data_IF_725412929534
#
_entry.id   IF_725412929534
#
_cell.length_a   1.000
_cell.length_b   1.000
_cell.length_c   1.000
_cell.angle_alpha   90.00
_cell.angle_beta   90.00
_cell.angle_gamma   90.00
#
_symmetry.space_group_name_H-M   'P 1'
#
loop_
_entity.id
_entity.type
_entity.pdbx_description
1 polymer ?
#
# COMPACT_ATOMS: atom_id res chain seq x y z
N UNK A 1 -40.18 9.03 -18.24
CA UNK A 1 -40.68 9.50 -18.77
C UNK A 1 -40.48 10.02 -20.21
N UNK A 2 -41.41 9.30 -21.32
CA UNK A 2 -40.59 9.71 -22.43
C UNK A 2 -41.89 10.58 -23.10
N UNK A 3 -41.57 11.62 -24.00
CA UNK A 3 -42.47 12.28 -24.53
C UNK A 3 -42.70 12.50 -26.53
N UNK A 4 -43.39 12.05 -26.95
CA UNK A 4 -43.43 12.18 -28.32
C UNK A 4 -44.38 13.20 -29.28
N UNK A 5 -43.16 13.95 -29.76
CA UNK A 5 -44.38 15.38 -30.21
C UNK A 5 -44.38 15.04 -31.69
N UNK A 6 -45.74 15.08 -32.60
CA UNK A 6 -45.74 14.66 -33.94
C UNK A 6 -46.37 16.49 -34.58
N UNK A 7 -45.49 16.43 -35.63
CA UNK A 7 -46.15 17.76 -36.33
C UNK A 7 -46.28 17.36 -37.89
N UNK A 8 -47.54 18.35 -38.45
CA UNK A 8 -47.33 18.22 -39.83
C UNK A 8 -47.64 19.97 -40.40
N UNK A 9 -46.93 20.04 -41.74
CA UNK A 9 -47.20 21.12 -42.34
C UNK A 9 -48.36 21.55 -43.08
N UNK A 10 -49.21 19.92 -43.55
CA UNK A 10 -50.45 20.24 -43.78
C UNK A 10 -51.20 19.75 -43.44
N UNK A 11 -52.25 21.16 -43.40
CA UNK A 11 -53.72 21.23 -42.59
C UNK A 11 -54.15 19.38 -42.77
N UNK A 12 -54.97 19.22 -41.43
CA UNK A 12 -55.64 17.90 -41.38
C UNK A 12 -55.28 16.45 -41.86
N UNK A 13 -53.85 16.98 -41.91
CA UNK A 13 -52.75 15.60 -41.80
C UNK A 13 -52.71 14.33 -40.98
N UNK A 14 -52.68 15.12 -39.55
CA UNK A 14 -52.80 14.42 -38.30
C UNK A 14 -54.25 14.42 -37.87
N UNK A 15 -54.93 13.26 -38.12
CA UNK A 15 -55.94 13.15 -38.11
C UNK A 15 -56.40 11.69 -36.56
N UNK A 16 -57.63 11.61 -36.05
CA UNK A 16 -57.70 10.26 -35.48
C UNK A 16 -57.34 9.02 -35.79
N UNK A 17 -57.84 8.56 -37.01
CA UNK A 17 -57.27 7.94 -37.71
C UNK A 17 -55.12 7.31 -37.85
N UNK A 18 -54.51 8.53 -38.80
CA UNK A 18 -53.39 9.38 -37.99
C UNK A 18 -52.99 8.43 -36.68
N UNK A 19 -53.66 9.26 -36.04
CA UNK A 19 -53.06 9.20 -34.36
C UNK A 19 -53.11 7.60 -33.78
N UNK A 20 -54.26 6.81 -33.89
CA UNK A 20 -54.53 5.71 -33.93
C UNK A 20 -53.43 4.93 -34.47
N UNK A 21 -52.98 4.81 -35.64
CA UNK A 21 -52.24 4.28 -36.50
C UNK A 21 -50.71 4.76 -35.61
N UNK A 22 -50.42 5.70 -34.85
CA UNK A 22 -49.25 6.18 -34.20
C UNK A 22 -49.09 5.37 -32.59
N UNK A 23 -50.28 4.80 -32.41
CA UNK A 23 -50.75 4.71 -31.29
C UNK A 23 -49.92 2.66 -30.97
N UNK A 24 -50.49 2.49 -32.37
CA UNK A 24 -50.17 0.78 -32.26
C UNK A 24 -48.84 0.67 -32.61
N UNK A 25 -47.77 1.81 -32.75
CA UNK A 25 -46.42 1.89 -32.99
C UNK A 25 -45.70 2.29 -31.70
N UNK A 26 -46.21 2.73 -30.59
CA UNK A 26 -45.51 3.47 -29.56
C UNK A 26 -44.54 1.93 -29.19
N UNK A 27 -45.37 1.17 -28.83
CA UNK A 27 -45.17 -0.16 -27.90
C UNK A 27 -43.52 -0.48 -28.41
N UNK A 28 -43.60 -0.54 -29.99
CA UNK A 28 -42.27 -0.74 -30.57
C UNK A 28 -41.71 0.01 -30.60
N UNK A 29 -41.57 1.89 -30.67
CA UNK A 29 -40.89 2.51 -30.94
C UNK A 29 -40.41 2.68 -29.43
N UNK A 30 -40.82 2.25 -28.00
CA UNK A 30 -40.41 2.31 -26.75
C UNK A 30 -39.30 1.46 -26.88
N UNK A 31 -39.60 0.11 -27.41
CA UNK A 31 -39.15 -1.02 -27.27
C UNK A 31 -37.78 -0.60 -28.09
N UNK A 32 -37.76 -0.20 -28.66
CA UNK A 32 -36.55 -0.03 -30.26
C UNK A 32 -35.79 1.17 -29.21
N UNK A 33 -36.25 2.55 -28.36
CA UNK A 33 -35.88 3.10 -27.25
C UNK A 33 -34.95 2.45 -26.20
N UNK A 34 -35.35 2.02 -25.50
CA UNK A 34 -35.01 0.92 -24.40
C UNK A 34 -33.88 0.02 -24.90
N UNK A 35 -34.19 -0.42 -26.25
CA UNK A 35 -32.93 -1.42 -26.48
C UNK A 35 -31.32 -0.62 -27.16
N UNK A 36 -31.95 0.51 -27.71
CA UNK A 36 -30.65 1.51 -27.45
C UNK A 36 -30.62 2.33 -26.11
N UNK A 37 -31.18 2.51 -25.46
CA UNK A 37 -30.61 2.59 -23.86
C UNK A 37 -29.55 2.06 -23.51
N UNK A 38 -29.93 0.69 -23.37
CA UNK A 38 -29.39 -0.78 -23.18
C UNK A 38 -27.97 -0.81 -23.68
N UNK A 39 -28.22 -0.99 -25.69
CA UNK A 39 -26.91 -0.70 -25.84
C UNK A 39 -25.76 -0.04 -25.62
N UNK A 40 -26.31 1.62 -25.64
CA UNK A 40 -25.45 2.57 -25.18
C UNK A 40 -24.96 2.21 -23.66
N UNK A 41 -25.70 1.83 -22.79
CA UNK A 41 -25.40 2.05 -21.33
C UNK A 41 -24.13 0.53 -21.59
N UNK A 42 -24.52 -0.35 -22.06
CA UNK A 42 -23.33 -1.23 -22.35
C UNK A 42 -22.32 -1.44 -22.66
N UNK A 43 -22.23 -0.35 -24.06
CA UNK A 43 -20.65 0.39 -24.71
C UNK A 43 -19.89 1.28 -23.49
N UNK A 44 -20.44 1.70 -23.03
CA UNK A 44 -19.61 2.62 -22.45
C UNK A 44 -19.92 1.89 -21.07
N UNK A 45 -20.20 0.66 -20.41
CA UNK A 45 -19.60 0.20 -19.34
C UNK A 45 -18.50 -0.45 -19.95
N UNK A 46 -18.57 -1.30 -21.29
CA UNK A 46 -17.51 -2.38 -21.59
C UNK A 46 -16.31 -1.32 -21.83
N UNK A 47 -16.44 0.34 -22.32
CA UNK A 47 -15.14 1.38 -22.42
C UNK A 47 -14.78 1.69 -20.90
N UNK A 48 -14.97 1.19 -19.98
CA UNK A 48 -15.09 1.63 -18.62
C UNK A 48 -14.22 0.53 -18.44
N UNK A 49 -14.58 -0.65 -17.95
CA UNK A 49 -13.98 -2.40 -18.14
C UNK A 49 -12.75 -2.24 -18.78
N UNK A 50 -12.94 -1.93 -20.18
CA UNK A 50 -11.38 -1.75 -20.61
C UNK A 50 -10.28 -0.84 -20.71
N UNK A 51 -10.94 0.28 -20.15
CA UNK A 51 -10.21 1.61 -19.80
C UNK A 51 -9.28 1.71 -18.94
N UNK A 52 -10.25 1.08 -17.97
CA UNK A 52 -9.69 0.93 -16.57
C UNK A 52 -10.09 -0.33 -15.52
N UNK A 53 -9.14 -0.55 -14.50
CA UNK A 53 -9.41 -2.33 -13.85
C UNK A 53 -10.20 -2.32 -12.91
N UNK A 54 -10.70 -1.17 -12.06
CA UNK A 54 -11.38 -0.85 -10.91
C UNK A 54 -11.43 0.73 -10.22
N UNK A 55 -12.49 0.75 -11.04
CA UNK A 55 -13.10 2.17 -10.47
C UNK A 55 -14.17 2.17 -9.24
N UNK A 56 -13.55 3.07 -8.65
CA UNK A 56 -14.50 3.23 -7.00
C UNK A 56 -15.77 4.11 -7.49
N UNK A 57 -16.95 3.53 -6.71
CA UNK A 57 -18.25 4.47 -6.82
C UNK A 57 -18.43 5.75 -6.79
N UNK A 58 -17.45 5.85 -5.64
CA UNK A 58 -17.37 7.67 -5.61
C UNK A 58 -16.81 7.79 -6.82
N UNK A 59 -16.26 7.46 -7.87
CA UNK A 59 -15.29 8.45 -8.94
C UNK A 59 -16.20 7.63 -10.20
N UNK A 60 -16.49 6.94 -10.09
CA UNK A 60 -17.13 6.02 -11.51
C UNK A 60 -18.15 6.84 -12.73
N UNK A 61 -18.59 7.92 -11.83
CA UNK A 61 -19.79 8.59 -12.82
C UNK A 61 -18.75 10.26 -13.27
N UNK A 62 -17.80 10.33 -13.10
CA UNK A 62 -16.80 11.13 -13.67
C UNK A 62 -16.10 10.06 -14.88
N UNK A 63 -15.92 9.10 -14.83
CA UNK A 63 -15.54 8.55 -15.83
C UNK A 63 -16.57 8.30 -16.82
N UNK A 64 -17.63 7.52 -16.84
CA UNK A 64 -18.72 7.92 -17.49
C UNK A 64 -19.25 9.05 -18.09
N UNK A 65 -18.95 10.02 -17.07
CA UNK A 65 -19.33 11.43 -18.22
C UNK A 65 -17.71 12.33 -18.76
N UNK A 66 -16.87 11.48 -18.41
CA UNK A 66 -15.81 11.86 -19.46
C UNK A 66 -15.88 10.75 -20.94
N UNK A 67 -16.58 9.89 -20.97
CA UNK A 67 -16.54 9.08 -21.91
C UNK A 67 -17.47 9.63 -22.61
N UNK A 68 -18.42 9.98 -22.08
CA UNK A 68 -19.73 10.51 -22.69
C UNK A 68 -19.35 11.69 -23.57
N UNK A 69 -18.83 12.76 -23.07
CA UNK A 69 -18.27 14.23 -23.70
C UNK A 69 -17.40 13.91 -24.68
N UNK A 70 -16.19 12.79 -24.42
CA UNK A 70 -15.68 12.60 -25.75
C UNK A 70 -16.33 12.05 -26.56
N UNK A 71 -17.26 11.17 -26.58
CA UNK A 71 -18.23 10.28 -27.71
C UNK A 71 -18.78 12.09 -28.48
N UNK A 72 -19.49 12.53 -27.86
CA UNK A 72 -20.30 14.00 -28.38
C UNK A 72 -19.41 14.88 -28.88
N UNK A 73 -18.56 15.34 -28.25
CA UNK A 73 -17.18 15.60 -29.74
C UNK A 73 -16.96 15.00 -30.91
N UNK A 74 -16.60 14.02 -30.30
CA UNK A 74 -16.14 13.08 -31.79
C UNK A 74 -17.74 12.60 -32.72
N UNK A 75 -18.82 12.92 -33.02
CA UNK A 75 -19.61 12.94 -33.68
C UNK A 75 -19.77 11.75 -33.28
N UNK A 76 -19.39 10.55 -31.93
CA UNK A 76 -19.99 9.18 -32.42
C UNK A 76 -18.98 8.32 -33.33
N UNK A 77 -18.12 9.22 -33.75
CA UNK A 77 -16.78 8.21 -34.61
C UNK A 77 -16.05 7.40 -33.43
N UNK A 78 -16.48 6.11 -33.17
CA UNK A 78 -16.04 4.88 -32.17
C UNK A 78 -14.63 4.74 -32.43
N UNK A 79 -13.79 5.16 -33.63
CA UNK A 79 -12.70 4.77 -34.14
C UNK A 79 -11.47 6.11 -33.85
N UNK A 80 -12.00 7.24 -32.92
CA UNK A 80 -11.11 8.51 -32.43
C UNK A 80 -11.24 8.41 -31.35
N UNK A 81 -12.02 7.84 -30.60
CA UNK A 81 -12.02 7.93 -29.13
C UNK A 81 -10.86 7.68 -28.25
N UNK A 82 -10.53 8.82 -27.86
CA UNK A 82 -8.99 8.71 -26.68
C UNK A 82 -9.77 8.65 -25.33
N UNK A 83 -8.86 7.99 -24.19
CA UNK A 83 -9.13 7.64 -22.54
C UNK A 83 -8.46 8.61 -22.37
N UNK A 84 -9.84 9.83 -21.41
CA UNK A 84 -9.95 10.75 -21.28
C UNK A 84 -9.81 11.56 -19.83
N UNK A 85 -8.69 12.50 -19.56
CA UNK A 85 -8.27 13.01 -18.61
C UNK A 85 -9.59 13.21 -17.60
N UNK A 86 -9.47 12.26 -16.20
CA UNK A 86 -10.27 12.57 -15.10
C UNK A 86 -9.31 13.29 -13.85
N UNK A 87 -9.86 14.65 -13.63
CA UNK A 87 -9.75 14.95 -12.74
C UNK A 87 -10.84 15.63 -11.51
N UNK A 88 -10.44 15.89 -10.28
CA UNK A 88 -11.35 16.58 -9.65
C UNK A 88 -10.42 17.77 -8.85
N UNK A 89 -10.73 18.84 -8.92
CA UNK A 89 -10.65 19.77 -8.26
C UNK A 89 -11.15 19.95 -6.79
N UNK A 90 -10.20 20.89 -6.09
CA UNK A 90 -10.17 21.02 -4.17
C UNK A 90 -10.87 20.50 -3.75
N UNK A 91 -10.19 18.69 -4.03
CA UNK A 91 -10.24 18.19 -2.49
C UNK A 91 -9.45 17.99 -1.34
N UNK A 92 -9.94 17.62 -0.56
CA UNK A 92 -9.04 17.46 0.60
C UNK A 92 -8.67 16.23 0.74
N UNK A 93 -7.27 16.35 0.49
CA UNK A 93 -6.73 14.81 1.31
C UNK A 93 -6.62 14.74 2.36
N UNK A 94 -6.45 13.60 2.85
CA UNK A 94 -5.93 12.93 4.28
C UNK A 94 -4.69 11.36 3.63
N UNK A 95 -4.13 11.52 4.43
CA UNK A 95 -2.68 10.38 4.38
C UNK A 95 -2.64 9.87 5.78
N UNK A 96 -2.26 8.66 5.42
CA UNK A 96 -2.04 7.82 6.66
C UNK A 96 -0.54 6.68 6.47
N UNK A 97 0.37 6.39 7.35
CA UNK A 97 1.04 5.48 6.85
C UNK A 97 1.29 4.86 8.77
N UNK A 98 1.28 3.36 8.13
CA UNK A 98 1.32 2.07 9.49
C UNK A 98 2.53 1.43 9.03
N UNK A 99 3.96 1.52 9.44
CA UNK A 99 5.12 0.75 8.90
C UNK A 99 5.76 -0.18 9.99
N UNK A 100 6.48 -1.03 9.34
CA UNK A 100 6.73 -2.03 10.59
C UNK A 100 8.05 -1.25 10.97
N UNK A 101 8.70 -1.03 12.55
CA UNK A 101 10.21 -0.17 12.44
C UNK A 101 11.23 -1.76 12.12
N UNK A 102 12.59 -0.92 11.53
CA UNK A 102 13.41 -1.27 10.99
C UNK A 102 13.28 -2.63 10.19
N UNK A 103 12.05 -3.00 9.84
CA UNK A 103 11.90 -4.12 8.51
C UNK A 103 13.29 -4.43 8.01
N UNK A 104 13.39 -3.34 7.18
CA UNK A 104 15.03 -3.58 6.67
C UNK A 104 16.30 -3.78 7.14
N UNK A 105 16.19 -3.71 8.48
CA UNK A 105 17.28 -4.16 9.47
C UNK A 105 17.23 -5.37 9.79
N UNK A 106 15.85 -5.99 10.09
CA UNK A 106 15.86 -6.85 10.88
C UNK A 106 15.77 -8.04 9.63
N UNK A 107 15.35 -7.73 8.29
CA UNK A 107 15.82 -8.66 7.10
C UNK A 107 16.97 -8.74 7.41
N UNK A 108 17.99 -8.02 6.99
CA UNK A 108 19.48 -8.50 7.05
C UNK A 108 19.65 -9.15 7.90
N UNK A 109 19.48 -8.94 9.25
CA UNK A 109 19.88 -9.51 9.91
C UNK A 109 19.52 -11.23 10.27
N UNK A 110 18.18 -11.49 10.29
CA UNK A 110 17.47 -12.53 9.57
C UNK A 110 18.23 -13.57 8.27
N UNK A 111 18.88 -12.71 7.87
CA UNK A 111 19.51 -13.22 6.17
C UNK A 111 20.41 -14.16 6.90
N UNK A 112 21.73 -12.59 7.83
CA UNK A 112 23.31 -13.03 8.11
C UNK A 112 22.64 -14.75 9.02
N UNK A 113 22.15 -14.57 9.88
CA UNK A 113 21.95 -15.97 10.64
C UNK A 113 21.69 -16.78 9.95
N UNK A 114 20.78 -16.87 8.84
CA UNK A 114 20.30 -18.24 7.90
C UNK A 114 21.40 -18.34 7.37
N UNK A 115 22.46 -17.65 6.72
CA UNK A 115 23.79 -17.93 5.77
C UNK A 115 25.03 -18.51 6.74
N UNK A 116 24.85 -18.15 8.00
CA UNK A 116 25.80 -18.66 9.12
C UNK A 116 25.13 -20.24 9.24
N UNK A 117 24.18 -20.35 9.45
CA UNK A 117 23.65 -21.79 9.57
C UNK A 117 23.99 -22.63 7.65
N UNK A 118 23.56 -22.19 7.10
CA UNK A 118 23.96 -22.87 5.79
C UNK A 118 25.35 -22.79 5.55
N UNK A 119 26.41 -22.28 5.81
CA UNK A 119 28.00 -22.05 6.07
C UNK A 119 27.85 -22.81 6.86
N UNK A 120 28.31 -23.28 8.06
CA UNK A 120 28.25 -24.11 9.20
C UNK A 120 28.13 -25.90 8.27
N UNK A 121 26.89 -25.94 7.84
CA UNK A 121 26.04 -27.08 7.04
C UNK A 121 27.44 -27.45 6.00
N UNK A 122 27.61 -25.74 5.24
CA UNK A 122 29.12 -26.40 4.21
C UNK A 122 29.84 -27.08 4.81
N UNK A 123 30.51 -26.45 5.65
CA UNK A 123 32.17 -26.55 6.07
C UNK A 123 32.24 -28.16 6.72
N UNK A 124 30.92 -28.15 7.24
CA UNK A 124 30.55 -29.62 8.38
C UNK A 124 30.67 -30.74 6.73
N UNK A 125 29.96 -30.40 5.73
CA UNK A 125 29.54 -31.67 4.46
C UNK A 125 31.37 -31.37 3.93
N UNK A 126 32.33 -30.77 3.62
CA UNK A 126 33.30 -30.51 3.19
C UNK A 126 34.65 -31.50 3.73
N UNK A 127 34.25 -30.79 5.22
CA UNK A 127 35.18 -31.87 5.85
C UNK A 127 35.19 -33.50 5.84
N UNK A 128 33.50 -33.67 5.70
CA UNK A 128 33.16 -35.35 5.40
C UNK A 128 34.21 -35.68 4.28
N UNK A 129 33.86 -34.77 3.38
CA UNK A 129 34.20 -35.27 2.51
C UNK A 129 35.27 -35.36 1.64
N UNK A 130 36.34 -34.07 2.34
CA UNK A 130 37.54 -34.06 2.71
C UNK A 130 38.32 -35.77 3.17
N UNK A 131 38.50 -36.38 4.44
CA UNK A 131 38.26 -37.22 5.29
C UNK A 131 38.06 -38.49 4.28
N UNK A 132 36.80 -38.48 3.75
CA UNK A 132 36.50 -39.39 2.98
C UNK A 132 37.45 -40.01 1.41
N UNK A 133 37.58 -38.94 1.30
CA UNK A 133 37.68 -38.83 -0.81
C UNK A 133 39.19 -38.26 -0.37
N UNK A 134 40.20 -37.14 0.23
CA UNK A 134 41.31 -36.86 0.07
C UNK A 134 41.15 -35.96 -1.22
N UNK A 135 40.58 -35.88 -1.30
CA UNK A 135 40.09 -34.30 -2.98
C UNK A 135 40.43 -33.11 -2.39
N UNK A 136 41.84 -32.88 -3.21
CA UNK A 136 42.38 -31.29 -3.30
C UNK A 136 41.40 -30.36 -2.81
N UNK A 137 40.04 -30.50 -4.03
CA UNK A 137 38.86 -29.54 -3.98
C UNK A 137 38.11 -29.43 -3.01
N UNK A 138 37.78 -30.63 -2.25
CA UNK A 138 37.67 -30.02 -1.01
C UNK A 138 38.32 -29.34 -0.17
N UNK A 139 39.66 -29.46 0.35
CA UNK A 139 40.06 -28.52 0.97
C UNK A 139 40.27 -27.24 0.85
N UNK A 140 40.44 -27.17 -0.78
CA UNK A 140 40.45 -25.85 -1.18
C UNK A 140 38.81 -24.96 -1.22
N UNK A 141 37.46 -25.94 -1.15
CA UNK A 141 36.24 -25.22 -1.05
C UNK A 141 36.11 -24.87 0.99
N UNK A 142 36.75 -25.24 1.60
CA UNK A 142 36.59 -26.10 3.54
C UNK A 142 37.86 -24.54 3.29
N UNK A 143 38.96 -24.02 2.63
CA UNK A 143 39.31 -22.58 3.01
C UNK A 143 38.34 -21.84 2.54
N UNK A 144 38.26 -22.05 1.00
CA UNK A 144 37.19 -20.49 1.08
C UNK A 144 35.58 -20.37 1.89
N UNK A 145 35.26 -21.54 2.46
CA UNK A 145 34.13 -21.35 3.16
C UNK A 145 34.40 -20.82 4.50
N UNK A 146 35.73 -21.28 5.03
CA UNK A 146 35.84 -20.67 6.55
C UNK A 146 35.76 -19.19 6.16
N UNK A 147 36.35 -18.53 4.65
CA UNK A 147 37.01 -17.40 4.96
C UNK A 147 35.41 -16.59 4.51
N UNK A 148 34.36 -16.83 3.97
CA UNK A 148 33.04 -16.50 3.66
C UNK A 148 32.20 -16.31 5.12
N UNK A 149 32.67 -17.77 5.89
CA UNK A 149 32.19 -17.60 6.75
C UNK A 149 32.43 -16.49 8.23
N UNK A 150 33.78 -16.37 8.10
CA UNK A 150 34.43 -14.99 9.03
C UNK A 150 33.64 -13.44 8.56
N UNK A 151 33.77 -13.82 7.05
CA UNK A 151 33.10 -12.08 6.25
C UNK A 151 31.74 -11.85 6.85
N UNK A 152 30.89 -12.85 5.98
CA UNK A 152 29.22 -13.15 6.89
C UNK A 152 29.12 -13.18 8.42
N UNK A 153 29.41 -13.44 9.19
CA UNK A 153 29.81 -13.49 10.94
C UNK A 153 30.07 -11.33 11.39
N UNK A 154 31.16 -11.27 10.42
CA UNK A 154 31.51 -9.55 10.81
C UNK A 154 30.22 -8.54 10.48
N UNK A 155 30.07 -8.42 8.58
CA UNK A 155 29.39 -7.27 7.94
C UNK A 155 28.85 -8.16 6.43
N UNK A 156 27.85 -8.46 6.10
CA UNK A 156 27.65 -8.40 4.41
C UNK A 156 27.13 -7.19 3.99
N UNK A 157 27.99 -6.96 3.12
CA UNK A 157 27.53 -5.81 1.85
C UNK A 157 26.84 -6.55 0.71
N UNK A 158 25.71 -5.63 -0.16
CA UNK A 158 25.12 -6.31 -0.81
C UNK A 158 25.63 -7.18 -1.54
N UNK A 159 27.23 -6.81 -2.30
CA UNK A 159 27.99 -6.91 -3.47
C UNK A 159 28.55 -8.26 -3.00
N UNK A 160 28.71 -8.25 -1.33
CA UNK A 160 28.87 -9.62 -0.93
C UNK A 160 27.99 -10.87 -0.88
N UNK A 161 26.61 -10.21 -1.13
CA UNK A 161 25.48 -11.61 -1.02
C UNK A 161 25.73 -11.94 -3.22
N UNK A 162 26.09 -11.18 -3.50
CA UNK A 162 26.08 -11.81 -5.29
C UNK A 162 27.17 -12.40 -5.10
N UNK A 163 28.24 -12.00 -5.17
CA UNK A 163 29.79 -13.10 -5.06
C UNK A 163 29.08 -14.14 -4.38
N UNK A 164 28.86 -14.58 -2.91
CA UNK A 164 28.12 -14.85 -2.28
C UNK A 164 27.55 -16.85 -3.46
N UNK A 165 26.18 -15.92 -3.71
CA UNK A 165 26.07 -16.97 -4.41
C UNK A 165 26.47 -17.02 -5.58
N UNK A 166 26.98 -16.58 -6.23
CA UNK A 166 27.97 -17.09 -7.23
C UNK A 166 29.14 -18.14 -6.87
N UNK A 167 29.82 -17.72 -5.31
CA UNK A 167 30.13 -19.30 -4.93
C UNK A 167 29.83 -20.33 -5.15
N UNK A 168 28.50 -20.44 -4.07
CA UNK A 168 28.18 -21.74 -3.95
C UNK A 168 27.23 -22.26 -4.97
N UNK A 169 26.97 -21.33 -6.34
CA UNK A 169 26.39 -22.13 -7.75
C UNK A 169 27.71 -22.25 -8.65
N UNK A 170 28.95 -21.80 -9.01
CA UNK A 170 29.64 -21.92 -9.83
C UNK A 170 30.52 -23.22 -9.26
N UNK A 171 31.19 -23.27 -7.75
CA UNK A 171 31.76 -23.49 -7.28
C UNK A 171 31.29 -24.61 -6.19
N UNK A 172 30.82 -24.79 -5.17
CA UNK A 172 30.00 -25.41 -4.11
C UNK A 172 29.43 -26.99 -5.41
N UNK A 173 28.15 -25.90 -5.85
CA UNK A 173 27.29 -26.98 -6.39
C UNK A 173 27.69 -27.72 -7.46
N UNK A 174 28.97 -27.94 -8.46
CA UNK A 174 29.45 -28.70 -9.25
C UNK A 174 30.25 -29.65 -8.78
N UNK A 175 30.69 -29.28 -7.63
CA UNK A 175 31.75 -30.29 -6.78
C UNK A 175 30.79 -31.04 -6.11
N UNK A 176 29.78 -30.75 -5.45
CA UNK A 176 28.67 -31.42 -4.75
C UNK A 176 28.04 -32.69 -5.57
N UNK A 177 27.72 -32.45 -6.96
CA UNK A 177 27.16 -33.22 -8.06
C UNK A 177 28.26 -34.38 -8.72
N UNK A 178 29.66 -34.20 -8.60
CA UNK A 178 30.36 -34.84 -9.00
C UNK A 178 31.08 -35.84 -7.69
N UNK A 179 30.80 -35.43 -6.14
CA UNK A 179 30.87 -36.05 -5.44
C UNK A 179 29.95 -37.48 -4.91
N UNK A 180 28.41 -36.73 -5.28
CA UNK A 180 27.73 -37.64 -5.37
C UNK A 180 27.62 -38.88 -6.64
N UNK A 181 28.19 -38.89 -7.55
CA UNK A 181 28.36 -39.03 -8.36
C UNK A 181 29.89 -41.25 -8.35
N UNK A 182 30.32 -39.74 -7.85
CA UNK A 182 32.11 -40.50 -7.75
C UNK A 182 31.69 -41.11 -6.66
N UNK A 183 31.59 -40.51 -5.53
CA UNK A 183 32.14 -41.51 -3.87
C UNK A 183 30.64 -41.27 -3.44
N UNK A 184 30.10 -42.34 -3.58
CA UNK A 184 28.76 -43.16 -2.86
C UNK A 184 28.54 -43.06 -1.73
N UNK A 185 29.84 -43.34 -0.97
CA UNK A 185 30.47 -43.44 0.97
C UNK A 185 30.12 -41.82 1.95
N UNK A 186 30.28 -40.98 0.68
CA UNK A 186 29.86 -39.44 1.60
C UNK A 186 28.86 -38.97 0.53
N UNK A 187 28.47 -39.63 -0.07
CA UNK A 187 27.27 -38.74 -1.13
C UNK A 187 26.18 -38.47 0.09
N UNK A 188 26.01 -38.98 1.67
CA UNK A 188 25.31 -38.38 3.25
C UNK A 188 25.11 -36.83 3.32
N UNK A 189 26.75 -36.88 2.97
CA UNK A 189 27.13 -35.44 3.89
C UNK A 189 26.78 -34.03 3.05
N UNK A 190 26.33 -34.47 1.09
CA UNK A 190 26.03 -33.76 0.28
C UNK A 190 24.40 -33.35 0.04
N UNK A 191 24.20 -34.08 1.02
CA UNK A 191 22.50 -34.36 1.06
C UNK A 191 21.75 -33.89 2.15
N UNK A 192 22.69 -34.10 3.07
CA UNK A 192 22.63 -33.58 4.88
C UNK A 192 22.83 -31.77 4.46
N UNK A 193 23.70 -31.19 3.49
CA UNK A 193 23.75 -30.11 3.19
C UNK A 193 22.31 -29.37 2.29
N UNK A 194 22.37 -30.49 1.37
CA UNK A 194 21.09 -29.98 0.63
C UNK A 194 19.89 -29.80 1.50
N UNK A 195 19.58 -30.61 2.08
CA UNK A 195 18.32 -30.11 3.56
C UNK A 195 18.20 -29.14 4.65
N UNK A 196 19.61 -28.93 4.60
CA UNK A 196 19.96 -27.31 5.27
C UNK A 196 19.81 -26.13 4.51
N UNK A 197 19.88 -26.32 3.42
CA UNK A 197 19.95 -25.29 2.42
C UNK A 197 18.43 -25.51 1.43
N UNK A 198 17.86 -25.98 1.88
CA UNK A 198 16.61 -25.71 1.43
C UNK A 198 15.41 -24.52 1.53
N UNK A 199 14.97 -24.07 0.73
CA UNK A 199 14.64 -22.86 1.36
C UNK A 199 13.06 -22.49 1.65
N UNK A 200 12.93 -23.99 1.44
CA UNK A 200 10.63 -23.97 1.74
C UNK A 200 10.91 -24.67 3.42
N UNK A 201 11.89 -25.82 3.56
CA UNK A 201 12.06 -26.55 4.54
C UNK A 201 13.26 -25.99 5.43
N UNK A 202 14.00 -26.02 4.95
CA UNK A 202 15.39 -25.78 5.53
C UNK A 202 15.41 -25.13 6.80
N UNK A 203 16.98 -25.34 7.40
CA UNK A 203 16.80 -24.77 8.87
C UNK A 203 17.88 -23.62 8.50
N UNK A 204 18.38 -23.13 7.03
CA UNK A 204 19.27 -22.13 6.75
C UNK A 204 18.02 -21.08 6.47
N UNK A 205 16.82 -21.54 6.48
CA UNK A 205 15.49 -20.37 6.00
C UNK A 205 14.80 -20.13 7.29
N UNK A 206 14.84 -21.22 8.15
CA UNK A 206 14.13 -20.65 9.34
C UNK A 206 13.77 -18.82 9.98
N UNK A 207 14.84 -18.33 9.96
CA UNK A 207 14.46 -16.83 10.79
C UNK A 207 14.04 -16.10 9.67
N UNK A 208 14.50 -16.26 8.56
CA UNK A 208 13.74 -15.50 7.18
C UNK A 208 12.22 -15.95 6.95
N UNK A 209 11.79 -16.91 7.51
CA UNK A 209 10.58 -17.59 7.49
C UNK A 209 9.63 -17.34 8.81
N UNK A 210 10.45 -17.34 9.67
CA UNK A 210 9.69 -16.52 10.56
C UNK A 210 9.58 -15.26 10.61
N UNK A 211 10.70 -14.55 10.15
CA UNK A 211 10.18 -12.85 10.22
C UNK A 211 9.32 -12.35 9.29
N UNK A 212 9.24 -13.06 7.46
CA UNK A 212 8.18 -13.12 6.63
C UNK A 212 6.88 -13.48 7.24
N UNK A 213 6.71 -14.77 8.46
CA UNK A 213 5.14 -15.02 8.51
C UNK A 213 4.91 -14.04 9.89
N UNK A 214 5.82 -13.14 10.33
CA UNK A 214 5.96 -12.20 11.46
C UNK A 214 5.07 -10.75 10.66
N UNK A 215 6.02 -10.16 9.48
CA UNK A 215 5.32 -9.29 8.75
C UNK A 215 3.99 -9.71 8.19
N UNK A 216 3.66 -10.78 7.54
CA UNK A 216 2.46 -11.09 6.64
C UNK A 216 1.59 -11.23 7.65
N UNK A 217 1.81 -11.53 8.79
CA UNK A 217 0.84 -11.53 10.06
C UNK A 217 0.20 -10.14 10.08
N UNK A 218 1.56 -9.41 10.44
CA UNK A 218 0.51 -7.82 10.66
C UNK A 218 0.55 -7.18 9.77
N UNK A 219 0.91 -7.26 8.79
CA UNK A 219 0.39 -6.16 7.37
C UNK A 219 -0.79 -6.63 6.69
N UNK A 220 -1.51 -8.25 7.24
CA UNK A 220 -2.60 -8.81 6.73
C UNK A 220 -3.89 -7.83 7.72
N UNK A 221 -3.17 -8.04 9.41
CA UNK A 221 -4.27 -7.62 10.44
C UNK A 221 -4.69 -6.02 10.84
N UNK A 222 -3.34 -5.62 9.78
CA UNK A 222 -3.53 -3.62 9.68
C UNK A 222 -4.62 -3.32 8.68
N UNK A 223 -4.01 -4.67 7.30
CA UNK A 223 -4.79 -3.91 5.99
C UNK A 223 -6.38 -4.15 6.48
N UNK A 224 -6.95 -5.31 7.44
CA UNK A 224 -8.23 -5.55 7.14
C UNK A 224 -8.97 -4.71 8.18
N UNK A 225 -8.27 -4.14 9.46
CA UNK A 225 -8.72 -3.14 10.35
C UNK A 225 -8.84 -1.67 9.33
N UNK A 226 -7.75 -1.59 8.23
CA UNK A 226 -8.06 -0.02 7.36
C UNK A 226 -9.34 -0.51 6.47
N UNK A 227 -9.36 -1.50 6.29
CA UNK A 227 -10.55 -1.64 5.19
C UNK A 227 -11.83 -1.99 5.75
N UNK A 228 -12.12 -1.83 7.16
CA UNK A 228 -13.23 -1.87 7.86
C UNK A 228 -12.99 0.08 8.42
N UNK A 229 -12.30 0.44 8.86
CA UNK A 229 -12.25 1.94 8.86
C UNK A 229 -12.98 2.55 7.69
N UNK A 230 -12.33 2.37 6.57
CA UNK A 230 -12.65 2.61 5.06
C UNK A 230 -14.17 2.64 4.79
N UNK A 231 -14.76 1.38 4.91
CA UNK A 231 -16.00 1.19 4.84
C UNK A 231 -17.01 1.97 5.98
N UNK A 232 -16.67 2.17 7.32
CA UNK A 232 -17.29 3.45 8.50
C UNK A 232 -17.46 4.76 7.71
N UNK A 233 -16.04 5.22 7.50
CA UNK A 233 -16.38 6.53 6.67
C UNK A 233 -16.57 6.87 5.86
N UNK A 234 -17.24 5.66 4.66
CA UNK A 234 -18.40 5.34 3.76
C UNK A 234 -19.79 5.44 3.81
N UNK A 235 -20.20 5.17 5.14
CA UNK A 235 -21.17 5.49 5.34
C UNK A 235 -21.63 7.06 5.44
N UNK A 236 -20.16 8.17 5.83
CA UNK A 236 -21.04 9.54 5.97
C UNK A 236 -20.89 10.61 4.72
N UNK A 237 -19.51 10.17 4.16
CA UNK A 237 -19.58 10.84 2.61
C UNK A 237 -18.86 10.47 1.61
N UNK A 238 -19.66 10.06 0.71
CA UNK A 238 -18.58 9.23 -0.36
C UNK A 238 -17.42 10.18 -0.89
N UNK A 239 -16.03 9.17 -1.19
CA UNK A 239 -15.00 9.92 -0.95
C UNK A 239 -14.07 8.71 -2.28
N UNK A 240 -13.29 9.42 -2.38
CA UNK A 240 -12.04 8.23 -3.13
C UNK A 240 -10.87 7.80 -1.91
N UNK A 241 -9.96 6.71 -2.10
CA UNK A 241 -9.62 5.76 -1.30
C UNK A 241 -8.65 5.14 -2.45
N UNK A 242 -7.17 5.38 -1.14
CA UNK A 242 -6.23 4.31 -2.19
C UNK A 242 -5.47 3.97 -1.17
N UNK A 243 -5.13 2.87 -1.12
CA UNK A 243 -4.38 1.89 -0.48
C UNK A 243 -3.24 0.99 -1.05
N UNK A 244 -2.27 1.52 -0.35
CA UNK A 244 -0.82 1.01 -0.83
C UNK A 244 -0.23 -0.13 0.72
N UNK A 245 0.35 -1.39 -0.10
CA UNK A 245 0.64 -2.40 0.71
C UNK A 245 2.31 -2.70 0.34
N UNK A 246 3.26 -2.41 1.58
CA UNK A 246 4.80 -3.02 1.22
C UNK A 246 4.97 -3.76 2.57
N UNK A 247 6.34 -3.75 3.38
CA UNK A 247 6.26 -3.80 4.91
C UNK A 247 5.05 -3.24 5.85
N UNK A 248 4.68 -2.21 5.26
CA UNK A 248 3.86 -1.49 6.01
C UNK A 248 2.18 -1.32 5.12
N UNK A 249 1.37 -0.30 5.61
CA UNK A 249 0.20 -0.07 4.98
C UNK A 249 0.03 1.73 4.88
N UNK A 250 -0.16 2.17 4.07
CA UNK A 250 -0.32 3.44 3.24
C UNK A 250 -1.79 4.05 2.89
N UNK A 251 -2.36 4.74 3.16
CA UNK A 251 -3.43 4.89 2.36
C UNK A 251 -3.39 6.63 2.09
N UNK A 252 -4.28 6.93 1.40
CA UNK A 252 -4.70 8.26 0.80
C UNK A 252 -6.14 8.14 0.96
N UNK A 253 -6.73 9.84 1.24
CA UNK A 253 -7.90 9.58 0.92
C UNK A 253 -8.83 11.33 0.40
N UNK A 254 -9.69 10.95 -0.56
CA UNK A 254 -9.41 12.25 -1.39
C UNK A 254 -11.27 12.40 -0.98
N UNK A 255 -11.62 13.69 -0.34
CA UNK A 255 -12.45 14.07 -0.32
C UNK A 255 -13.14 15.86 -0.44
N UNK A 256 -14.70 16.09 -1.11
CA UNK A 256 -15.11 17.04 -1.15
C UNK A 256 -15.93 17.75 -2.14
N UNK A 257 -16.24 18.34 -2.78
CA UNK A 257 -17.65 18.56 -3.17
C UNK A 257 -17.44 17.44 -4.82
N UNK A 258 -16.38 18.33 -5.31
CA UNK A 258 -16.20 17.03 -6.45
C UNK A 258 -16.29 16.11 -6.87
N UNK A 259 -16.29 15.04 -5.42
CA UNK A 259 -16.17 13.96 -5.54
C UNK A 259 -17.90 13.63 -5.56
N UNK A 260 -18.79 14.16 -4.97
CA UNK A 260 -20.04 14.41 -5.07
C UNK A 260 -20.90 14.95 -5.40
N UNK A 261 -21.05 15.72 -6.18
CA UNK A 261 -21.82 16.51 -7.20
C UNK A 261 -23.09 16.60 -6.53
N UNK A 262 -23.85 15.27 -6.40
CA UNK A 262 -25.27 15.38 -5.83
C UNK A 262 -25.25 15.24 -4.78
N UNK A 263 -24.13 15.71 -3.85
CA UNK A 263 -24.16 15.97 -2.25
C UNK A 263 -23.53 17.17 -1.92
N UNK A 264 -24.55 18.02 -1.29
CA UNK A 264 -23.57 18.97 -0.64
C UNK A 264 -22.74 19.24 0.49
N UNK A 265 -21.22 19.22 0.06
CA UNK A 265 -20.03 18.97 0.94
C UNK A 265 -20.38 20.24 2.19
N UNK A 266 -20.04 19.99 3.34
CA UNK A 266 -19.81 20.83 4.59
C UNK A 266 -18.48 20.71 5.10
N UNK A 267 -17.78 21.26 5.76
CA UNK A 267 -16.35 20.91 6.25
C UNK A 267 -16.71 19.91 7.84
N UNK A 268 -17.88 19.99 8.35
CA UNK A 268 -18.15 18.77 9.56
C UNK A 268 -17.90 17.50 9.42
N UNK A 269 -18.33 17.10 8.12
CA UNK A 269 -17.61 15.57 7.21
C UNK A 269 -16.10 15.56 7.42
N UNK A 270 -15.51 16.41 6.96
CA UNK A 270 -14.21 16.36 7.02
C UNK A 270 -13.42 16.14 8.45
N UNK A 271 -14.25 17.10 9.43
CA UNK A 271 -13.82 16.72 11.25
C UNK A 271 -13.99 15.39 11.56
N UNK A 272 -15.11 14.93 10.93
CA UNK A 272 -15.69 13.26 11.68
C UNK A 272 -14.49 12.43 10.64
N UNK A 273 -14.27 12.63 9.49
CA UNK A 273 -13.40 11.93 8.90
C UNK A 273 -11.90 11.93 10.00
N UNK A 274 -11.61 13.10 10.24
CA UNK A 274 -10.15 13.05 10.60
C UNK A 274 -9.83 12.87 11.87
N UNK A 275 -11.28 12.79 12.97
CA UNK A 275 -11.03 11.99 14.21
C UNK A 275 -11.36 10.90 14.29
N UNK A 276 -11.85 9.94 12.79
CA UNK A 276 -12.12 8.59 12.78
C UNK A 276 -10.67 8.06 12.34
N UNK A 277 -9.78 8.72 11.99
CA UNK A 277 -8.45 8.42 10.94
C UNK A 277 -7.85 8.65 12.37
N UNK A 278 -7.99 9.54 13.16
CA UNK A 278 -6.98 8.99 14.63
C UNK A 278 -7.45 8.36 15.86
N UNK A 279 -8.64 8.05 15.63
CA UNK A 279 -9.13 6.76 16.15
C UNK A 279 -8.70 5.53 15.75
N UNK A 280 -8.67 5.33 14.76
CA UNK A 280 -8.50 3.81 13.87
C UNK A 280 -6.91 3.90 13.84
N UNK A 281 -5.96 5.28 13.95
CA UNK A 281 -4.70 5.08 14.12
C UNK A 281 -4.50 4.14 16.02
N UNK A 282 -5.18 4.81 16.82
CA UNK A 282 -5.31 4.46 17.98
C UNK A 282 -5.23 2.50 17.99
N UNK A 283 -6.79 2.67 17.48
CA UNK A 283 -6.89 0.81 17.29
C UNK A 283 -5.58 -0.28 16.18
N UNK A 284 -5.14 0.83 15.80
CA UNK A 284 -4.23 -0.15 15.03
C UNK A 284 -2.76 -0.26 15.95
N UNK A 285 -2.47 0.32 16.60
CA UNK A 285 -1.27 0.25 17.98
C UNK A 285 -1.63 -0.39 18.80
N UNK A 286 -2.52 -0.57 19.13
CA UNK A 286 -3.59 -1.46 20.28
C UNK A 286 -3.72 -3.31 19.95
N UNK A 287 -4.00 -2.84 18.44
CA UNK A 287 -3.96 -4.53 17.51
C UNK A 287 -2.81 -4.54 17.44
N UNK A 288 -1.80 -4.23 17.36
CA UNK A 288 -0.14 -4.99 16.70
C UNK A 288 0.16 -5.32 17.66
N UNK A 289 0.08 -4.13 18.91
CA UNK A 289 1.19 -4.72 19.97
C UNK A 289 0.19 -5.80 21.00
N UNK A 290 -1.60 -6.32 20.62
CA UNK A 290 -1.50 -7.85 20.87
C UNK A 290 -1.26 -8.94 20.17
N UNK A 291 -1.08 -8.42 18.89
CA UNK A 291 -0.03 -9.78 18.18
C UNK A 291 1.10 -10.06 18.41
N UNK A 292 1.80 -9.26 19.26
CA UNK A 292 3.35 -9.43 19.71
C UNK A 292 3.62 -10.63 19.90
N UNK A 293 2.81 -11.05 21.54
CA UNK A 293 3.38 -12.87 21.95
C UNK A 293 2.62 -13.58 20.56
N UNK A 294 1.99 -13.55 19.28
CA UNK A 294 2.14 -14.87 18.64
C UNK A 294 2.81 -14.45 17.71
N UNK A 295 3.69 -13.69 17.25
CA UNK A 295 4.57 -13.35 16.38
C UNK A 295 5.92 -14.62 16.64
N UNK A 296 6.35 -14.61 15.93
CA UNK A 296 7.44 -15.61 15.68
C UNK A 296 8.94 -14.80 16.01
N UNK A 297 8.89 -13.49 15.29
CA UNK A 297 9.65 -12.38 15.20
C UNK A 297 9.38 -11.00 15.81
N UNK A 298 9.22 -11.10 16.82
CA UNK A 298 8.84 -9.50 17.66
C UNK A 298 9.04 -8.44 16.67
N UNK A 299 7.65 -8.00 16.01
CA UNK A 299 8.03 -6.38 15.31
C UNK A 299 7.03 -5.50 16.02
N UNK A 300 7.30 -4.35 15.60
CA UNK A 300 7.07 -3.25 15.81
C UNK A 300 6.18 -2.58 14.51
N UNK A 301 5.09 -1.95 14.70
CA UNK A 301 4.59 -0.86 13.80
C UNK A 301 5.06 0.51 14.34
N UNK A 302 4.81 1.46 13.75
CA UNK A 302 4.44 2.97 13.83
C UNK A 302 3.82 3.54 12.75
N UNK A 303 3.28 4.22 13.89
CA UNK A 303 1.90 5.45 13.13
C UNK A 303 2.27 6.93 12.67
N UNK A 304 2.18 6.92 11.50
CA UNK A 304 2.22 8.45 10.99
C UNK A 304 0.82 9.37 10.21
N UNK A 305 0.40 10.17 10.47
CA UNK A 305 -0.35 11.57 9.65
C UNK A 305 0.07 12.23 9.60
N UNK A 306 -0.22 12.61 7.92
CA UNK A 306 0.02 13.97 7.36
C UNK A 306 -1.23 14.93 7.57
N UNK A 307 -1.18 15.82 8.06
CA UNK A 307 -1.86 16.61 8.15
C UNK A 307 -1.96 18.09 7.08
N UNK A 308 -2.78 17.43 5.98
CA UNK A 308 -2.80 19.01 5.11
C UNK A 308 -4.39 19.77 4.63
N UNK A 309 -4.34 21.13 5.30
CA UNK A 309 -5.41 21.55 5.42
C UNK A 309 -6.09 21.89 4.28
N UNK A 310 -5.20 21.93 3.22
CA UNK A 310 -5.16 22.94 2.04
C UNK A 310 -5.78 21.53 0.83
N UNK A 311 -7.07 22.26 -0.02
CA UNK A 311 -7.41 21.34 -1.27
C UNK A 311 -6.35 21.45 -2.08
N UNK A 312 -6.73 20.24 -2.73
CA UNK A 312 -5.41 19.83 -3.67
C UNK A 312 -6.36 19.52 -5.30
N UNK A 313 -5.89 19.48 -5.94
CA UNK A 313 -6.10 19.12 -7.46
C UNK A 313 -5.33 17.65 -7.87
N UNK A 314 -6.96 16.73 -8.12
CA UNK A 314 -5.77 15.28 -8.30
C UNK A 314 -6.45 15.02 -9.92
N UNK A 315 -5.49 14.46 -10.96
CA UNK A 315 -6.01 14.06 -11.86
C UNK A 315 -5.61 12.29 -12.60
N UNK A 316 -6.26 11.90 -13.49
CA UNK A 316 -6.22 10.47 -13.39
C UNK A 316 -4.69 9.82 -13.85
N UNK A 317 -3.96 9.34 -13.84
CA UNK A 317 -2.89 9.08 -14.52
C UNK A 317 -3.51 7.60 -14.96
N UNK A 318 -3.44 7.13 -16.43
CA UNK A 318 -3.61 6.33 -17.06
C UNK A 318 -2.63 5.03 -17.29
N UNK A 319 -1.15 5.51 -17.21
CA UNK A 319 -0.06 4.76 -17.03
C UNK A 319 0.06 4.24 -15.68
N UNK A 320 -0.28 4.82 -14.63
CA UNK A 320 -0.49 4.42 -12.79
C UNK A 320 -1.46 4.08 -12.50
N UNK A 321 -2.70 3.96 -13.39
CA UNK A 321 -3.86 3.55 -13.25
C UNK A 321 -4.61 4.05 -11.85
N UNK A 322 -4.05 5.07 -11.47
CA UNK A 322 -4.55 6.29 -10.51
C UNK A 322 -4.74 7.45 -10.15
N UNK A 323 -5.38 8.31 -9.31
CA UNK A 323 -5.25 9.75 -8.81
C UNK A 323 -3.78 9.88 -8.53
N UNK A 324 -2.97 11.07 -9.52
CA UNK A 324 -2.06 11.98 -8.63
C UNK A 324 -2.53 12.78 -8.62
N UNK A 325 -1.49 13.72 -7.57
CA UNK A 325 -1.79 15.09 -7.66
C UNK A 325 -0.85 15.83 -8.88
N UNK A 326 -2.18 17.14 -9.36
CA UNK A 326 -1.67 17.79 -9.92
C UNK A 326 -1.39 19.59 -9.86
N UNK A 327 -0.59 19.78 -10.48
CA UNK A 327 0.08 21.27 -10.90
C UNK A 327 0.94 21.57 -9.53
N UNK A 328 2.13 22.54 -10.27
CA UNK A 328 3.17 22.47 -9.59
C UNK A 328 2.99 23.10 -7.85
N UNK A 329 1.91 23.79 -7.16
CA UNK A 329 1.61 24.44 -6.34
C UNK A 329 1.61 22.93 -5.57
N UNK A 330 0.89 21.53 -5.87
CA UNK A 330 0.54 20.61 -5.43
C UNK A 330 1.52 19.56 -5.06
N UNK A 331 2.99 19.61 -6.25
CA UNK A 331 3.74 19.00 -5.97
C UNK A 331 4.46 18.91 -4.17
N UNK A 332 4.35 19.64 -4.01
CA UNK A 332 4.79 19.51 -2.18
C UNK A 332 4.05 18.48 -1.86
N UNK A 333 3.09 18.30 -1.66
CA UNK A 333 2.52 17.60 -0.86
C UNK A 333 2.56 16.37 -0.91
N UNK A 334 2.89 15.95 -2.38
CA UNK A 334 3.88 14.03 -2.81
C UNK A 334 5.04 14.05 -2.47
N UNK A 335 5.95 15.20 -2.48
CA UNK A 335 7.17 15.05 -1.91
C UNK A 335 7.33 14.89 -0.28
N UNK A 336 6.49 15.41 0.34
CA UNK A 336 6.36 15.36 1.72
C UNK A 336 6.11 14.27 2.05
N UNK A 337 4.95 13.29 1.40
CA UNK A 337 4.69 12.10 2.01
C UNK A 337 5.54 10.92 1.54
N UNK A 338 6.08 11.22 0.22
CA UNK A 338 7.29 10.17 -0.23
C UNK A 338 8.54 9.88 0.95
N UNK A 339 8.48 11.28 2.34
CA UNK A 339 9.98 11.44 2.76
C UNK A 339 10.09 11.14 4.13
N UNK A 340 8.61 12.28 4.83
CA UNK A 340 8.12 12.02 6.40
C UNK A 340 8.38 10.50 7.02
N UNK A 341 8.34 9.53 6.61
CA UNK A 341 8.47 8.12 6.83
C UNK A 341 9.99 8.35 7.73
N UNK A 342 10.47 8.61 7.16
CA UNK A 342 12.21 8.47 8.09
C UNK A 342 12.78 9.95 8.43
N UNK A 343 11.90 10.61 8.66
CA UNK A 343 12.19 11.59 8.79
C UNK A 343 13.10 12.03 10.59
N UNK A 344 14.22 12.52 11.03
CA UNK A 344 14.12 12.80 12.39
C UNK A 344 13.86 13.77 12.73
N UNK A 345 13.81 14.05 14.31
CA UNK A 345 14.01 15.59 14.86
C UNK A 345 14.94 15.96 14.44
N UNK A 346 14.94 17.74 14.47
CA UNK A 346 15.54 18.62 14.16
C UNK A 346 17.36 18.31 15.39
N UNK A 347 18.19 18.08 15.15
CA UNK A 347 18.94 18.23 16.02
C UNK A 347 19.63 17.09 16.75
N UNK A 348 18.63 15.65 16.41
CA UNK A 348 19.10 14.67 17.00
C UNK A 348 19.22 13.34 15.89
N UNK A 349 19.71 12.54 16.50
CA UNK A 349 19.45 11.06 15.08
C UNK A 349 17.82 10.16 15.24
N UNK A 350 17.08 10.72 16.40
CA UNK A 350 15.83 10.14 16.60
C UNK A 350 14.63 10.49 15.28
N UNK A 351 14.67 9.23 15.13
CA UNK A 351 13.25 9.31 13.97
C UNK A 351 12.14 9.94 15.12
N UNK A 352 11.39 10.53 13.56
CA UNK A 352 9.70 11.05 14.09
C UNK A 352 9.26 10.11 14.69
N UNK A 353 9.01 8.80 14.07
CA UNK A 353 7.70 7.76 13.55
C UNK A 353 8.36 6.74 15.26
N UNK A 354 7.66 6.28 16.19
CA UNK A 354 7.99 5.60 17.57
C UNK A 354 7.12 4.95 17.70
N UNK A 355 7.20 3.32 17.96
CA UNK A 355 6.12 2.32 18.55
C UNK A 355 5.53 2.86 19.15
N UNK A 356 4.17 2.83 19.54
CA UNK A 356 3.18 3.00 20.95
C UNK A 356 3.13 4.58 20.82
N UNK A 357 3.41 5.15 19.94
CA UNK A 357 3.03 6.53 19.54
C UNK A 357 2.74 7.13 17.89
N UNK A 358 1.64 7.86 18.01
CA UNK A 358 1.11 8.80 16.81
C UNK A 358 2.19 9.49 16.63
N UNK A 359 2.60 9.77 15.43
CA UNK A 359 3.06 11.24 14.98
C UNK A 359 1.91 11.95 13.93
N UNK A 360 1.80 12.97 14.12
CA UNK A 360 0.84 13.90 13.33
C UNK A 360 1.72 14.97 12.51
N UNK A 361 2.49 15.29 11.62
CA UNK A 361 3.30 16.05 10.39
C UNK A 361 2.26 16.95 10.25
N UNK A 362 2.77 17.99 10.41
CA UNK A 362 1.81 19.87 9.83
C UNK A 362 3.04 20.44 9.56
N UNK A 363 2.77 21.37 8.76
CA UNK A 363 3.40 22.79 7.68
C UNK A 363 2.98 23.76 8.77
N UNK A 364 2.01 24.48 9.48
CA UNK A 364 1.61 25.63 10.10
C UNK A 364 0.88 25.44 11.33
N UNK A 365 1.40 25.78 12.65
CA UNK A 365 0.64 25.72 14.26
C UNK A 365 -0.83 25.64 13.82
N UNK A 366 -1.47 26.58 13.28
CA UNK A 366 -2.89 26.99 13.24
C UNK A 366 -3.67 25.42 12.84
N UNK A 367 -2.78 25.01 11.54
CA UNK A 367 -3.35 23.32 10.99
C UNK A 367 -3.15 22.60 12.09
N UNK A 368 -2.03 22.80 13.23
CA UNK A 368 -2.13 21.52 13.81
C UNK A 368 -3.72 21.62 15.23
N UNK A 369 -3.89 22.51 15.62
CA UNK A 369 -5.28 23.17 16.51
C UNK A 369 -6.18 22.67 16.52
N UNK A 370 -6.70 22.01 15.48
CA UNK A 370 -7.79 20.69 15.16
C UNK A 370 -7.69 19.70 15.88
N UNK A 371 -6.08 19.01 15.08
CA UNK A 371 -6.03 18.03 15.86
C UNK A 371 -5.66 17.91 17.23
N UNK A 372 -5.02 18.84 17.72
CA UNK A 372 -5.22 19.01 19.19
C UNK A 372 -6.27 19.18 20.59
N UNK A 373 -7.46 19.08 19.86
CA UNK A 373 -9.00 19.29 20.25
C UNK A 373 -9.38 17.78 20.07
N UNK A 374 -9.19 17.03 18.98
CA UNK A 374 -8.73 15.50 18.95
C UNK A 374 -8.53 14.53 19.64
N UNK A 375 -7.02 14.90 19.95
CA UNK A 375 -6.12 14.54 20.78
C UNK A 375 -6.30 14.61 22.37
N UNK A 376 -7.11 15.99 22.46
CA UNK A 376 -8.01 16.39 24.10
C UNK A 376 -8.72 15.50 24.50
N UNK A 377 -9.76 15.00 23.47
CA UNK A 377 -10.59 14.08 23.28
C UNK A 377 -10.32 12.75 24.02
N UNK A 378 -9.49 12.31 22.57
CA UNK A 378 -8.88 11.07 22.82
C UNK A 378 -7.86 10.75 24.24
N UNK A 379 -7.68 11.68 25.02
CA UNK A 379 -7.17 11.95 26.50
C UNK A 379 -7.99 12.01 27.55
N UNK A 380 -9.29 12.52 27.03
CA UNK A 380 -10.31 12.71 27.87
C UNK A 380 -11.01 11.35 28.34
N UNK A 381 -11.24 10.57 26.77
CA UNK A 381 -11.35 9.15 26.48
C UNK A 381 -10.22 8.03 27.59
N UNK A 382 -9.63 8.02 27.99
CA UNK A 382 -8.22 7.48 28.53
C UNK A 382 -7.88 6.50 27.11
N UNK A 383 -7.45 7.46 26.64
CA UNK A 383 -6.92 5.95 25.29
C UNK A 383 -5.65 6.69 24.44
N UNK A 384 -5.49 7.95 25.27
CA UNK A 384 -3.87 8.77 24.61
C UNK A 384 -3.68 9.04 25.94
N UNK A 385 -2.40 9.18 26.05
CA UNK A 385 -1.26 9.36 26.97
C UNK A 385 -1.62 11.19 27.11
N UNK A 386 -1.48 11.54 28.53
CA UNK A 386 -1.50 13.39 28.61
C UNK A 386 -0.51 13.48 28.14
N UNK A 387 1.14 13.24 28.05
CA UNK A 387 2.03 13.75 27.62
C UNK A 387 1.33 13.80 26.02
N UNK A 388 2.36 14.64 25.53
CA UNK A 388 2.16 15.57 23.78
C UNK A 388 3.75 16.39 24.13
N UNK A 389 4.02 15.57 22.54
CA UNK A 389 5.10 16.14 22.40
C UNK A 389 5.12 17.14 21.11
N UNK A 390 5.54 18.35 21.03
CA UNK A 390 5.50 19.19 20.01
C UNK A 390 7.24 19.07 19.48
N UNK A 391 7.65 18.85 17.97
CA UNK A 391 8.41 18.28 17.69
C UNK A 391 9.00 19.28 16.55
N UNK A 392 10.40 19.47 16.29
CA UNK A 392 10.73 20.26 14.90
C UNK A 392 11.22 18.78 13.68
N UNK A 393 11.05 19.39 12.81
CA UNK A 393 11.81 18.00 12.00
C UNK A 393 12.63 18.55 11.45
N UNK A 394 14.03 17.59 10.45
CA UNK A 394 14.83 18.12 10.06
C UNK A 394 14.13 18.85 8.82
N UNK A 395 15.40 19.43 7.91
CA UNK A 395 15.16 20.07 6.57
C UNK A 395 15.10 18.92 5.73
N UNK A 396 13.97 18.64 4.96
CA UNK A 396 13.94 17.53 3.65
C UNK A 396 14.34 18.87 2.08
N UNK A 397 15.02 17.89 1.44
CA UNK A 397 15.43 18.65 0.38
C UNK A 397 14.23 18.91 -0.78
N UNK A 398 14.10 20.37 -0.52
CA UNK A 398 13.43 21.52 -0.91
C UNK A 398 11.85 21.80 0.08
N UNK A 399 12.13 21.73 1.01
CA UNK A 399 11.26 21.62 2.08
C UNK A 399 11.42 21.87 3.21
N UNK A 400 11.11 22.83 4.47
CA UNK A 400 11.79 23.18 5.69
C UNK A 400 10.50 23.53 6.32
N UNK A 401 10.77 23.81 7.72
CA UNK A 401 10.00 24.26 8.15
C UNK A 401 8.85 23.13 8.82
N UNK A 402 8.92 21.82 8.21
CA UNK A 402 7.38 21.00 8.90
C UNK A 402 7.83 20.88 10.52
N UNK A 403 6.64 20.50 11.13
CA UNK A 403 6.52 20.41 12.51
C UNK A 403 5.52 19.15 12.84
N UNK A 404 5.73 18.53 13.79
CA UNK A 404 4.38 17.35 14.13
C UNK A 404 4.44 17.43 15.78
N UNK A 405 3.34 16.98 16.01
CA UNK A 405 2.63 16.39 17.29
C UNK A 405 3.10 15.22 17.39
N UNK A 406 3.55 14.49 18.55
CA UNK A 406 3.87 13.03 18.87
C UNK A 406 3.29 12.80 19.89
N UNK A 407 1.94 11.47 20.31
CA UNK A 407 1.15 11.31 21.37
C UNK A 407 1.69 10.05 21.46
N UNK A 408 1.14 9.27 23.03
CA UNK A 408 1.73 7.95 23.73
C UNK A 408 0.14 7.52 23.06
N UNK A 409 -0.09 5.96 22.90
CA UNK A 409 -1.11 5.52 23.15
C UNK A 409 -1.39 4.92 24.01
N UNK A 410 -2.18 4.96 24.96
CA UNK A 410 -2.81 4.43 26.67
C UNK A 410 -3.04 2.54 26.46
N UNK A 411 -2.27 2.04 26.64
CA UNK A 411 -1.69 0.07 26.06
C UNK A 411 -1.99 -0.30 27.92
N UNK A 412 -3.20 -1.19 27.59
CA UNK A 412 -3.16 -1.41 28.66
C UNK A 412 -2.36 -2.79 29.23
N UNK A 413 -1.64 -2.68 30.74
CA UNK A 413 -0.65 -3.67 30.74
C UNK A 413 -0.67 -5.19 30.89
N UNK A 414 -1.87 -5.34 30.46
CA UNK A 414 -1.99 -7.34 30.52
C UNK A 414 -1.37 -7.70 29.18
N UNK A 415 -0.34 -7.14 28.68
CA UNK A 415 0.42 -7.92 27.32
C UNK A 415 2.07 -7.60 27.97
N UNK A 416 2.42 -6.81 28.71
CA UNK A 416 3.97 -6.45 29.73
C UNK A 416 4.47 -7.42 30.79
N UNK A 417 3.53 -8.45 30.89
CA UNK A 417 4.32 -9.45 31.69
C UNK A 417 4.11 -10.67 31.10
N UNK A 418 4.90 -11.29 30.37
CA UNK A 418 5.16 -12.67 30.23
C UNK A 418 6.10 -12.73 29.01
#
# INVERSE_FOLDING_TARGET
MGLLEAHSYEASALNESSLALLEHVLPLLAQLLQKNIHDFNSYIDYKIKTSFTSIQPSVEWKFREAIWNNMKELKFDRRKLSVPTVSFSHVYPMYGAIDIRNSTVERNKALQADLLVQMQALITALLIIEEGTSLLKASELLVSSKRWFDKIEKYLLTSDEIEFNDFLIKEVQPFFHSVQDEFPSVAYAVTAFSEVSDPKTGNAFRTRRALEASIHKITTEVSNHIDLFRKQIQRIYPFYFEKFRTDGVEYDIYVGQSIAPEKVFEYSYLRDFRMMQLRSMVEVVKLTQSLLPDLPTPLYTTQLIFINPSPIDISFRNDERRFDVEGAYNIRYQVIKKRIDKVNIRGTNERLTQPGKIAMVYYNSLEAEEYRKYIHQLQTDEVLEHEMEELELEELQGISGLRAIRVGVKVTEAVLAK
#
